data_IF_722308296486
#
_entry.id   IF_722308296486
#
_cell.length_a   1.000
_cell.length_b   1.000
_cell.length_c   1.000
_cell.angle_alpha   90.00
_cell.angle_beta   90.00
_cell.angle_gamma   90.00
#
_symmetry.space_group_name_H-M   'P 1'
#
loop_
_entity.id
_entity.type
_entity.pdbx_description
1 polymer ?
#
# COMPACT_ATOMS: atom_id res chain seq x y z
N UNK A 1 -74.23 9.85 -10.45
CA UNK A 1 -72.81 9.17 -10.23
C UNK A 1 -71.43 9.22 -10.42
N UNK A 2 -70.74 9.22 -9.45
CA UNK A 2 -69.35 9.79 -9.67
C UNK A 2 -68.82 8.17 -9.46
N UNK A 3 -67.90 7.72 -10.44
CA UNK A 3 -67.41 6.79 -10.35
C UNK A 3 -65.32 7.01 -9.89
N UNK A 4 -65.52 6.65 -8.14
CA UNK A 4 -64.58 7.04 -7.95
C UNK A 4 -63.26 5.61 -8.44
N UNK A 5 -62.29 6.03 -9.29
CA UNK A 5 -61.05 5.16 -9.64
C UNK A 5 -59.89 5.36 -8.78
N UNK A 6 -59.91 3.93 -7.79
CA UNK A 6 -58.80 4.19 -6.82
C UNK A 6 -57.38 3.66 -7.68
N UNK A 7 -56.79 4.54 -7.38
CA UNK A 7 -55.00 3.75 -8.21
C UNK A 7 -54.18 3.57 -7.20
N UNK A 8 -54.22 2.22 -7.10
CA UNK A 8 -53.46 1.27 -6.47
C UNK A 8 -51.90 1.71 -6.80
N UNK A 9 -51.30 2.39 -6.18
CA UNK A 9 -49.53 3.06 -6.22
C UNK A 9 -48.76 1.40 -5.54
N UNK A 10 -48.75 0.89 -6.54
CA UNK A 10 -47.61 -0.66 -6.25
C UNK A 10 -46.47 -0.35 -5.92
N UNK A 11 -45.92 0.21 -4.90
CA UNK A 11 -44.27 0.46 -4.32
C UNK A 11 -43.99 -0.67 -4.26
N UNK A 12 -43.34 -1.02 -5.35
CA UNK A 12 -42.08 -2.10 -5.56
C UNK A 12 -41.11 -1.90 -4.64
N UNK A 13 -41.09 -2.35 -3.52
CA UNK A 13 -39.66 -2.08 -2.73
C UNK A 13 -38.45 -3.33 -3.46
N UNK A 14 -38.13 -2.86 -4.50
CA UNK A 14 -36.70 -2.62 -5.06
C UNK A 14 -35.22 -3.20 -3.63
N UNK A 15 -35.23 -3.98 -2.82
CA UNK A 15 -34.13 -4.80 -1.89
C UNK A 15 -33.43 -4.99 -3.28
N UNK A 16 -32.57 -3.89 -3.51
CA UNK A 16 -31.08 -4.15 -3.41
C UNK A 16 -30.23 -5.03 -3.27
N UNK A 17 -30.75 -6.15 -2.81
CA UNK A 17 -29.62 -6.87 -2.03
C UNK A 17 -27.95 -6.85 -2.75
N UNK A 18 -26.96 -5.44 -2.55
CA UNK A 18 -25.62 -5.93 -2.92
C UNK A 18 -25.07 -6.93 -2.95
N UNK A 19 -24.99 -8.05 -3.70
CA UNK A 19 -24.43 -9.13 -3.25
C UNK A 19 -22.81 -8.78 -2.00
N UNK A 20 -22.85 -9.61 -1.22
CA UNK A 20 -21.65 -9.87 -0.22
C UNK A 20 -20.18 -9.63 -1.21
N UNK A 21 -19.75 -8.97 -1.58
CA UNK A 21 -18.47 -9.34 -2.25
C UNK A 21 -17.15 -9.00 -1.35
N UNK A 22 -17.81 -9.70 -0.24
CA UNK A 22 -16.25 -9.75 0.63
C UNK A 22 -16.15 -11.45 1.34
N UNK A 23 -15.23 -12.44 0.19
CA UNK A 23 -15.10 -13.26 0.77
C UNK A 23 -14.01 -13.82 2.33
N UNK A 24 -14.06 -14.08 2.86
CA UNK A 24 -13.51 -14.24 4.24
C UNK A 24 -13.00 -15.53 3.86
N UNK A 25 -11.27 -15.63 4.11
CA UNK A 25 -10.77 -17.16 4.16
C UNK A 25 -9.96 -17.69 4.79
N UNK A 26 -10.36 -18.59 6.11
CA UNK A 26 -10.03 -18.96 6.71
C UNK A 26 -8.75 -19.84 6.68
N UNK A 27 -8.49 -19.85 5.25
CA UNK A 27 -7.48 -21.30 5.03
C UNK A 27 -5.86 -21.04 4.89
N UNK A 28 -5.90 -19.19 4.73
CA UNK A 28 -5.15 -18.05 4.57
C UNK A 28 -4.11 -18.51 5.83
N UNK A 29 -4.62 -18.46 6.98
CA UNK A 29 -4.27 -18.73 8.49
C UNK A 29 -3.36 -19.46 8.25
N UNK A 30 -3.04 -20.63 8.14
CA UNK A 30 -1.63 -21.18 8.07
C UNK A 30 -0.58 -20.51 7.37
N UNK A 31 -0.41 -19.46 6.62
CA UNK A 31 1.04 -18.72 6.36
C UNK A 31 1.12 -18.08 7.04
N UNK A 32 0.51 -17.94 8.02
CA UNK A 32 0.98 -16.74 9.39
C UNK A 32 1.20 -17.86 10.83
N UNK A 33 0.48 -18.64 10.67
CA UNK A 33 0.86 -20.06 11.96
C UNK A 33 2.20 -19.95 11.35
N UNK A 34 2.66 -20.88 9.93
CA UNK A 34 3.92 -20.98 10.23
C UNK A 34 5.36 -20.08 10.30
N UNK A 35 5.01 -19.27 10.11
CA UNK A 35 5.69 -17.97 10.59
C UNK A 35 5.92 -17.55 11.92
N UNK A 36 5.38 -17.76 12.62
CA UNK A 36 4.84 -17.47 14.13
C UNK A 36 4.44 -15.57 13.68
N UNK A 37 3.73 -15.35 13.02
CA UNK A 37 3.05 -13.95 12.53
C UNK A 37 1.60 -13.75 12.97
N UNK A 38 1.25 -12.20 13.36
CA UNK A 38 -0.03 -12.03 13.41
C UNK A 38 -0.47 -11.19 12.78
N UNK A 39 -1.13 -11.55 11.57
CA UNK A 39 -1.52 -10.57 9.99
C UNK A 39 -2.75 -10.54 9.88
N UNK A 40 -2.86 -10.00 8.07
CA UNK A 40 -4.07 -9.87 7.21
C UNK A 40 -3.33 -10.22 6.23
N UNK A 41 -4.01 -10.86 5.21
CA UNK A 41 -3.74 -10.73 4.22
C UNK A 41 -5.65 -10.39 2.68
N UNK A 42 -5.26 -9.46 1.92
CA UNK A 42 -6.78 -8.99 1.14
C UNK A 42 -6.13 -8.84 -0.09
N UNK A 43 -6.95 -9.54 -0.66
CA UNK A 43 -7.16 -9.13 -2.58
C UNK A 43 -8.19 -8.84 -2.81
N UNK A 44 -8.29 -7.83 -3.86
CA UNK A 44 -9.38 -7.46 -4.52
C UNK A 44 -8.87 -7.64 -5.87
N UNK A 45 -10.05 -8.12 -6.36
CA UNK A 45 -10.07 -8.96 -8.04
C UNK A 45 -10.92 -7.81 -8.66
N UNK A 46 -10.27 -7.10 -9.86
CA UNK A 46 -10.44 -5.86 -10.20
C UNK A 46 -12.01 -6.47 -11.39
N UNK A 47 -11.89 -7.27 -11.62
CA UNK A 47 -12.63 -7.79 -12.67
C UNK A 47 -14.12 -8.21 -11.93
N UNK A 48 -14.12 -8.67 -11.38
CA UNK A 48 -15.35 -9.48 -10.58
C UNK A 48 -15.81 -8.23 -9.43
N UNK A 49 -15.01 -7.80 -9.03
CA UNK A 49 -15.02 -6.47 -7.70
C UNK A 49 -15.28 -7.51 -6.36
N UNK A 50 -14.41 -8.73 -6.45
CA UNK A 50 -14.94 -9.24 -5.05
C UNK A 50 -13.50 -8.96 -4.20
N UNK A 51 -13.63 -9.47 -3.16
CA UNK A 51 -12.58 -9.48 -1.73
C UNK A 51 -12.40 -11.18 -1.53
N UNK A 52 -10.92 -11.41 -1.32
CA UNK A 52 -10.42 -11.98 -0.35
C UNK A 52 -9.94 -11.79 0.50
N UNK A 53 -10.11 -12.17 1.62
CA UNK A 53 -9.61 -11.06 3.11
C UNK A 53 -9.73 -12.96 3.92
N UNK A 54 -8.50 -12.25 4.65
CA UNK A 54 -7.84 -13.04 5.83
C UNK A 54 -8.00 -11.98 6.97
N UNK A 55 -8.78 -12.51 7.93
CA UNK A 55 -8.50 -11.69 9.42
C UNK A 55 -9.16 -9.75 8.98
N UNK A 56 -10.18 -9.88 8.61
CA UNK A 56 -11.10 -9.20 8.25
C UNK A 56 -10.95 -8.05 8.89
N UNK A 57 -10.85 -7.93 10.52
CA UNK A 57 -10.91 -6.87 11.61
C UNK A 57 -9.49 -6.45 11.89
N UNK A 58 -8.25 -7.28 11.62
CA UNK A 58 -6.79 -6.23 10.79
C UNK A 58 -7.37 -5.94 10.39
N UNK A 59 -7.54 -6.00 9.25
CA UNK A 59 -7.52 -5.10 7.79
C UNK A 59 -8.17 -3.76 7.70
N UNK A 60 -9.60 -4.15 8.47
CA UNK A 60 -10.58 -2.83 8.35
C UNK A 60 -10.46 -2.10 9.26
N UNK A 61 -10.37 -2.42 10.91
CA UNK A 61 -10.51 -1.69 12.06
C UNK A 61 -9.28 -1.60 12.82
N UNK A 62 -8.12 -2.10 12.25
CA UNK A 62 -6.81 -1.49 12.84
C UNK A 62 -5.59 -0.79 11.56
N UNK A 63 -4.86 0.41 12.54
CA UNK A 63 -4.01 1.00 11.95
C UNK A 63 -2.72 1.16 12.49
N UNK A 64 -1.64 1.26 11.32
CA UNK A 64 -0.16 0.69 11.92
C UNK A 64 1.00 2.00 10.93
N UNK A 65 1.69 2.70 11.69
CA UNK A 65 2.71 3.28 11.03
C UNK A 65 2.66 2.47 9.73
N UNK A 66 3.00 3.33 8.47
CA UNK A 66 3.17 3.17 6.86
C UNK A 66 4.34 2.63 6.84
N UNK A 67 5.14 3.17 7.42
CA UNK A 67 6.85 2.95 7.53
C UNK A 67 7.15 3.00 5.84
N UNK A 68 8.05 2.70 5.65
CA UNK A 68 8.18 2.68 4.09
C UNK A 68 7.27 2.77 2.78
N UNK A 69 5.91 2.69 2.93
CA UNK A 69 4.85 2.43 1.77
C UNK A 69 4.48 3.74 1.75
N UNK A 70 4.63 4.59 2.80
CA UNK A 70 4.76 6.00 2.72
C UNK A 70 5.37 6.86 1.58
N UNK A 71 7.01 6.07 1.11
CA UNK A 71 7.34 6.51 0.12
C UNK A 71 6.29 6.63 -0.98
N UNK A 72 5.62 6.03 -1.60
CA UNK A 72 4.25 6.11 -2.98
C UNK A 72 3.94 7.40 -2.72
N UNK A 73 3.34 7.99 -1.20
CA UNK A 73 2.90 9.51 -1.17
C UNK A 73 4.03 10.21 -1.05
N UNK A 74 4.71 10.13 -0.55
CA UNK A 74 6.40 10.94 -0.24
C UNK A 74 7.16 11.43 -1.98
N UNK A 75 6.86 10.50 -2.39
CA UNK A 75 7.18 10.39 -4.08
C UNK A 75 6.39 11.74 -5.24
N UNK A 76 4.96 10.71 -4.51
CA UNK A 76 3.71 11.73 -5.21
C UNK A 76 4.05 13.14 -4.99
N UNK A 77 3.90 13.78 -3.82
CA UNK A 77 3.83 14.60 -3.15
C UNK A 77 5.49 15.76 -3.75
N UNK A 78 6.40 14.76 -3.34
CA UNK A 78 7.83 15.29 -3.82
C UNK A 78 8.18 16.07 -5.06
N UNK A 79 7.12 15.22 -6.27
CA UNK A 79 7.07 15.80 -7.87
C UNK A 79 6.17 16.32 -8.21
N UNK A 80 4.81 16.42 -7.35
CA UNK A 80 4.06 17.42 -7.78
C UNK A 80 4.52 19.00 -7.45
N UNK A 81 5.03 19.10 -5.98
CA UNK A 81 5.33 20.09 -5.59
C UNK A 81 6.82 20.21 -6.22
N UNK A 82 7.07 20.16 -7.41
CA UNK A 82 8.61 20.32 -7.62
C UNK A 82 10.00 20.53 -7.03
N UNK A 83 9.90 19.28 -5.44
CA UNK A 83 10.96 18.63 -4.44
C UNK A 83 11.49 17.97 -5.10
N UNK A 84 11.02 16.86 -6.33
CA UNK A 84 11.59 16.15 -7.30
C UNK A 84 11.12 16.38 -8.26
N UNK A 85 12.32 17.02 -9.41
CA UNK A 85 12.19 17.22 -10.73
C UNK A 85 11.55 16.33 -11.27
N UNK A 86 12.02 14.67 -11.49
CA UNK A 86 11.31 13.91 -12.23
C UNK A 86 12.40 12.45 -11.63
N UNK A 87 11.91 11.28 -11.81
CA UNK A 87 12.56 10.24 -11.50
C UNK A 87 14.47 9.57 -11.38
N UNK A 88 14.86 10.68 -12.32
CA UNK A 88 16.09 10.63 -12.54
C UNK A 88 16.87 11.52 -11.25
N UNK A 89 16.42 12.09 -10.77
CA UNK A 89 16.96 13.68 -10.10
C UNK A 89 17.51 12.74 -8.59
N UNK A 90 18.88 13.32 -8.62
CA UNK A 90 19.74 12.67 -7.68
C UNK A 90 19.74 13.53 -6.77
N UNK A 91 19.81 13.10 -4.97
CA UNK A 91 20.58 13.53 -4.11
C UNK A 91 21.04 12.89 -3.66
N UNK A 92 22.20 13.80 -3.23
CA UNK A 92 24.00 13.68 -3.16
C UNK A 92 24.04 12.88 -1.62
N UNK A 93 24.68 11.77 -1.49
CA UNK A 93 24.50 11.09 -0.08
C UNK A 93 25.38 11.83 0.76
N UNK A 94 24.96 12.03 1.89
CA UNK A 94 25.34 13.04 2.87
C UNK A 94 26.88 12.97 3.69
N UNK A 95 27.05 11.31 3.28
CA UNK A 95 28.55 11.13 3.69
C UNK A 95 28.24 10.07 4.75
N UNK A 96 27.08 10.55 5.70
CA UNK A 96 26.97 9.47 6.74
C UNK A 96 26.60 7.84 6.04
N UNK A 97 27.88 7.15 6.95
CA UNK A 97 27.34 5.50 6.87
C UNK A 97 26.76 4.62 7.58
N UNK A 98 25.68 4.03 7.01
CA UNK A 98 24.57 3.27 7.22
C UNK A 98 24.57 1.83 7.19
N UNK A 99 23.88 0.51 7.77
CA UNK A 99 23.93 -0.26 7.39
C UNK A 99 23.64 -0.97 6.36
N UNK A 100 22.77 -0.11 6.15
CA UNK A 100 21.76 -0.97 4.32
C UNK A 100 23.17 0.21 3.48
N UNK A 101 24.04 -0.81 2.96
CA UNK A 101 25.21 -0.27 2.23
C UNK A 101 24.46 0.70 0.77
N UNK A 102 23.32 -0.10 0.44
CA UNK A 102 22.77 0.83 -0.72
C UNK A 102 22.39 2.27 -0.98
N UNK A 103 21.79 2.70 0.82
CA UNK A 103 21.95 3.98 0.71
C UNK A 103 23.16 4.57 1.10
N UNK A 104 23.78 4.35 1.09
CA UNK A 104 25.52 4.85 1.40
C UNK A 104 26.11 5.19 -0.10
N UNK A 105 25.45 6.13 -1.03
CA UNK A 105 25.72 6.46 -2.34
C UNK A 105 25.21 7.59 -2.62
N UNK A 106 25.61 8.44 -4.00
CA UNK A 106 24.49 9.19 -4.47
C UNK A 106 23.08 8.04 -4.96
N UNK A 107 21.70 9.17 -5.00
CA UNK A 107 20.93 7.98 -5.72
C UNK A 107 20.32 9.06 -6.41
N UNK A 108 19.14 8.50 -7.30
CA UNK A 108 17.92 8.67 -8.19
C UNK A 108 17.14 8.35 -7.39
N UNK A 109 15.68 9.31 -7.76
CA UNK A 109 14.43 9.07 -6.91
C UNK A 109 14.32 7.36 -7.51
N UNK A 110 14.34 7.35 -8.75
CA UNK A 110 13.68 5.64 -8.98
C UNK A 110 15.12 4.93 -7.91
N UNK A 111 16.39 5.09 -7.75
CA UNK A 111 17.16 4.03 -7.58
C UNK A 111 16.92 4.28 -5.35
N UNK A 112 16.49 5.75 -4.99
CA UNK A 112 16.29 5.38 -3.55
C UNK A 112 14.57 4.57 -3.63
N UNK A 113 13.65 4.67 -4.31
CA UNK A 113 12.66 4.29 -4.13
C UNK A 113 12.45 2.71 -4.23
N UNK A 114 13.70 2.19 -5.23
CA UNK A 114 13.74 0.49 -5.36
C UNK A 114 14.76 -0.26 -4.05
N UNK A 115 15.52 0.61 -3.57
CA UNK A 115 16.02 0.20 -2.05
C UNK A 115 15.44 0.61 -1.26
N UNK A 116 14.06 1.22 -1.19
CA UNK A 116 13.97 1.75 -0.15
C UNK A 116 14.48 2.72 0.66
N UNK A 117 15.28 3.93 0.09
CA UNK A 117 16.51 4.25 0.85
C UNK A 117 15.76 5.76 1.95
N UNK A 118 15.71 5.33 2.75
CA UNK A 118 15.35 6.40 4.16
C UNK A 118 15.57 7.58 4.01
N UNK A 119 17.03 8.25 4.37
CA UNK A 119 17.64 8.97 3.69
C UNK A 119 17.35 10.15 2.41
N UNK A 120 16.94 9.39 1.39
CA UNK A 120 16.46 9.97 0.52
C UNK A 120 15.44 10.50 0.70
N UNK A 121 14.18 10.06 1.26
CA UNK A 121 12.77 10.08 0.69
C UNK A 121 12.66 11.32 2.90
N UNK A 122 13.49 11.32 3.70
CA UNK A 122 13.86 12.36 4.72
C UNK A 122 14.28 13.35 4.18
N UNK A 123 15.23 13.23 3.37
CA UNK A 123 15.54 15.12 2.51
C UNK A 123 14.43 15.00 1.63
N UNK A 124 13.82 14.23 0.57
CA UNK A 124 12.61 14.69 -0.06
C UNK A 124 11.72 15.41 1.29
N UNK A 125 11.22 15.10 2.01
CA UNK A 125 10.37 15.21 3.03
C UNK A 125 10.34 16.45 3.84
N UNK A 126 11.79 17.08 4.42
CA UNK A 126 12.41 18.14 4.37
C UNK A 126 12.21 19.36 3.51
N UNK A 127 12.75 19.40 2.18
CA UNK A 127 11.98 19.69 0.70
C UNK A 127 10.53 20.02 1.08
N UNK A 128 9.46 19.52 1.20
CA UNK A 128 8.46 19.89 1.08
C UNK A 128 8.24 20.46 2.17
N UNK A 129 8.48 20.17 3.08
CA UNK A 129 7.92 20.71 4.29
C UNK A 129 6.49 20.70 5.01
N UNK A 130 6.65 21.00 6.13
CA UNK A 130 5.70 20.63 7.10
C UNK A 130 3.95 20.76 6.65
N UNK A 131 3.51 22.31 6.59
CA UNK A 131 2.62 22.70 5.96
C UNK A 131 2.13 22.30 4.41
N UNK A 132 3.00 21.89 3.70
CA UNK A 132 2.63 21.53 2.22
C UNK A 132 2.63 19.96 2.94
N UNK A 133 3.41 18.81 3.23
CA UNK A 133 2.58 18.08 3.72
C UNK A 133 1.86 17.40 4.24
N UNK A 134 0.97 18.28 5.04
CA UNK A 134 -0.46 18.29 5.96
C UNK A 134 -1.39 18.55 5.23
N UNK A 135 -1.44 19.64 4.46
CA UNK A 135 -2.27 19.91 3.31
C UNK A 135 -2.31 18.77 2.08
N UNK A 136 -1.42 17.62 1.91
CA UNK A 136 -1.61 16.89 0.79
C UNK A 136 -2.01 15.51 1.33
N UNK A 137 -1.31 15.33 2.89
CA UNK A 137 -2.18 14.52 4.04
C UNK A 137 -3.88 14.72 3.95
N UNK A 138 -4.05 15.56 4.14
CA UNK A 138 -5.87 15.90 3.92
C UNK A 138 -6.14 15.61 3.02
N UNK A 139 -5.79 16.10 1.98
CA UNK A 139 -6.71 16.08 0.67
C UNK A 139 -6.44 14.59 0.40
N UNK A 140 -5.53 13.78 1.06
CA UNK A 140 -5.30 12.34 -0.05
C UNK A 140 -6.04 11.61 1.27
N UNK A 141 -6.74 12.34 2.31
CA UNK A 141 -7.43 11.12 3.33
C UNK A 141 -6.31 10.39 3.91
N UNK A 142 -5.18 10.47 3.97
CA UNK A 142 -4.30 9.62 4.15
C UNK A 142 -3.93 9.54 5.50
N UNK A 143 -4.95 7.78 5.97
CA UNK A 143 -4.78 7.58 7.08
C UNK A 143 -5.04 8.43 8.56
N UNK A 144 -4.39 8.78 9.53
CA UNK A 144 -4.76 9.61 10.64
C UNK A 144 -4.40 11.14 10.28
N UNK A 145 -3.58 11.51 9.17
CA UNK A 145 -3.07 12.55 8.80
C UNK A 145 -2.46 13.38 9.79
N UNK A 146 -1.44 12.90 10.79
CA UNK A 146 -0.96 13.10 11.89
C UNK A 146 0.75 13.43 12.05
N UNK A 147 1.15 14.61 11.64
CA UNK A 147 2.39 14.49 11.72
C UNK A 147 2.77 15.54 13.23
N UNK A 148 2.83 14.31 14.26
CA UNK A 148 2.98 14.77 15.94
C UNK A 148 4.83 15.23 15.59
N UNK A 149 5.90 14.44 15.26
CA UNK A 149 7.37 14.83 15.30
C UNK A 149 8.05 15.60 14.06
N UNK A 150 8.64 15.66 14.06
CA UNK A 150 9.46 15.56 13.37
C UNK A 150 9.08 15.49 11.77
N UNK A 151 9.39 15.96 10.49
CA UNK A 151 8.77 16.31 9.27
C UNK A 151 9.26 14.90 8.29
N UNK A 152 10.53 14.37 8.64
CA UNK A 152 11.41 13.73 8.09
C UNK A 152 11.35 12.23 9.11
N UNK A 153 10.33 12.02 10.14
CA UNK A 153 10.56 10.84 10.82
C UNK A 153 8.99 10.34 10.86
N UNK A 154 8.12 11.31 10.62
CA UNK A 154 5.95 10.88 11.17
C UNK A 154 5.87 9.92 10.63
N UNK A 155 6.29 9.12 9.57
CA UNK A 155 6.04 7.99 9.09
C UNK A 155 6.91 6.39 9.96
N UNK A 156 7.98 6.65 10.61
CA UNK A 156 8.72 5.78 10.97
C UNK A 156 8.51 5.91 12.60
N UNK A 157 7.58 6.67 13.23
CA UNK A 157 7.40 6.67 14.41
C UNK A 157 6.39 6.81 15.31
N UNK A 158 5.51 5.92 14.88
CA UNK A 158 4.05 6.11 14.87
C UNK A 158 3.32 7.02 15.20
N UNK A 159 3.68 8.01 14.77
CA UNK A 159 2.90 9.49 14.71
C UNK A 159 1.55 9.31 13.54
N UNK A 160 1.93 8.83 12.35
CA UNK A 160 1.15 8.72 10.98
C UNK A 160 0.57 7.03 11.16
N UNK A 161 -0.24 6.60 11.30
CA UNK A 161 -0.78 5.38 10.67
C UNK A 161 -2.19 5.54 9.88
N UNK A 162 -1.83 4.33 9.41
CA UNK A 162 -2.80 4.01 7.93
C UNK A 162 -3.06 2.48 8.33
N UNK A 163 -4.58 2.36 7.63
CA UNK A 163 -4.79 0.93 7.75
C UNK A 163 -4.76 -0.12 6.42
N UNK A 164 -4.63 -0.97 6.53
CA UNK A 164 -4.57 -2.16 5.46
C UNK A 164 -5.40 -1.89 4.03
N UNK A 165 -6.93 -1.22 4.28
CA UNK A 165 -7.87 -1.14 3.26
C UNK A 165 -7.34 0.34 2.79
N UNK A 166 -7.17 0.82 3.32
CA UNK A 166 -6.70 1.96 2.92
C UNK A 166 -5.33 2.15 2.06
N UNK A 167 -4.33 1.20 2.49
CA UNK A 167 -2.83 0.73 1.53
C UNK A 167 -3.62 0.41 0.69
N UNK A 168 -4.47 -0.58 0.45
CA UNK A 168 -4.92 -1.27 -0.91
C UNK A 168 -5.85 -0.32 -1.54
N UNK A 169 -6.24 0.47 -1.44
CA UNK A 169 -7.57 1.68 -1.94
C UNK A 169 -6.15 2.67 -2.76
N UNK A 170 -5.23 2.87 -2.02
CA UNK A 170 -4.24 3.84 -2.59
C UNK A 170 -3.45 3.17 -3.32
N UNK A 171 -2.93 2.20 -3.78
CA UNK A 171 -2.34 1.73 -4.93
C UNK A 171 -3.27 1.24 -5.61
N UNK A 172 -4.35 0.96 -5.97
CA UNK A 172 -5.40 0.91 -6.79
C UNK A 172 -5.94 2.16 -7.37
N UNK A 173 -5.97 2.86 -6.76
CA UNK A 173 -6.13 4.24 -7.39
C UNK A 173 -4.84 4.78 -8.33
N UNK A 174 -3.72 4.38 -7.57
CA UNK A 174 -2.43 4.90 -8.17
C UNK A 174 -2.24 4.36 -9.51
N UNK A 175 -2.62 2.74 -9.86
CA UNK A 175 -2.80 2.27 -10.92
C UNK A 175 -3.57 2.55 -11.62
N UNK A 176 -4.68 3.07 -11.60
CA UNK A 176 -5.68 3.71 -12.27
C UNK A 176 -5.88 5.49 -12.63
N UNK A 177 -4.52 5.89 -11.76
CA UNK A 177 -4.32 7.25 -12.18
C UNK A 177 -5.03 7.99 -11.46
N UNK A 178 -6.08 7.64 -10.27
CA UNK A 178 -7.00 8.47 -9.93
C UNK A 178 -6.90 9.01 -8.65
N UNK A 179 -5.13 9.24 -8.52
CA UNK A 179 -4.77 10.08 -7.30
C UNK A 179 -4.68 11.62 -7.82
N UNK A 180 -4.79 12.96 -6.83
CA UNK A 180 -4.66 14.12 -7.13
C UNK A 180 -3.60 14.46 -7.54
N UNK A 181 -2.85 13.69 -8.40
CA UNK A 181 -1.24 14.22 -8.98
C UNK A 181 -1.16 13.86 -10.40
N UNK A 182 -0.37 14.85 -11.19
CA UNK A 182 -0.39 14.76 -12.05
C UNK A 182 -0.04 13.02 -13.21
N UNK A 183 -0.73 12.92 -14.29
CA UNK A 183 -0.48 11.01 -14.51
C UNK A 183 0.95 11.09 -15.27
N UNK A 184 1.64 11.41 -15.32
CA UNK A 184 3.44 11.96 -15.73
C UNK A 184 3.81 11.19 -13.88
N UNK A 185 3.77 11.77 -12.92
CA UNK A 185 3.98 11.72 -12.05
C UNK A 185 3.94 10.63 -10.96
N UNK A 186 2.08 9.78 -11.35
CA UNK A 186 1.82 8.57 -11.15
C UNK A 186 2.43 7.32 -12.03
N UNK A 187 3.06 7.95 -13.45
CA UNK A 187 3.87 6.94 -14.15
C UNK A 187 4.85 6.69 -13.31
N UNK A 188 5.62 7.89 -12.79
CA UNK A 188 6.93 7.49 -12.62
C UNK A 188 7.06 6.70 -11.18
N UNK A 189 6.17 6.90 -10.28
CA UNK A 189 6.03 6.33 -9.13
C UNK A 189 5.72 4.45 -9.39
N UNK A 190 4.55 4.47 -10.83
CA UNK A 190 4.61 2.74 -11.14
C UNK A 190 5.43 2.30 -11.46
N UNK A 191 6.18 2.56 -12.41
CA UNK A 191 7.64 2.60 -12.80
C UNK A 191 8.18 2.00 -11.64
N UNK A 192 8.30 2.66 -10.73
CA UNK A 192 9.66 2.14 -9.65
C UNK A 192 9.20 0.83 -8.81
N UNK A 193 7.75 0.85 -8.81
CA UNK A 193 6.88 -0.15 -7.81
C UNK A 193 7.09 -1.02 -9.38
N UNK A 194 7.34 -1.58 -10.22
CA UNK A 194 7.14 -2.48 -10.68
C UNK A 194 8.49 -3.79 -10.96
N UNK A 195 8.69 -4.41 -9.97
CA UNK A 195 9.74 -5.11 -9.39
C UNK A 195 10.01 -6.97 -10.38
N UNK A 196 8.67 -7.20 -10.81
CA UNK A 196 8.70 -8.46 -11.79
C UNK A 196 7.93 -8.23 -12.18
N UNK A 197 8.67 -8.24 -14.35
CA UNK A 197 8.19 -8.31 -15.30
C UNK A 197 8.28 -9.71 -16.28
N UNK A 198 7.99 -10.85 -16.36
CA UNK A 198 7.94 -11.68 -16.82
C UNK A 198 6.71 -12.10 -17.89
N UNK A 199 6.95 -13.07 -18.64
CA UNK A 199 6.13 -13.95 -19.60
C UNK A 199 4.64 -13.85 -19.18
N UNK A 200 4.39 -14.04 -17.82
CA UNK A 200 3.45 -14.88 -16.70
C UNK A 200 2.72 -13.72 -16.40
N UNK A 201 3.75 -12.70 -15.90
CA UNK A 201 2.41 -11.79 -14.97
C UNK A 201 3.47 -10.73 -14.90
N UNK A 202 3.23 -9.63 -14.34
CA UNK A 202 4.01 -8.25 -13.82
C UNK A 202 3.56 -7.98 -12.22
N UNK A 203 4.17 -7.69 -11.26
CA UNK A 203 4.44 -7.92 -9.76
C UNK A 203 4.94 -6.27 -9.93
N UNK A 204 4.02 -5.63 -9.30
CA UNK A 204 4.27 -4.51 -8.71
C UNK A 204 4.07 -3.78 -7.27
N UNK A 205 4.92 -3.87 -6.42
CA UNK A 205 4.74 -3.75 -4.77
C UNK A 205 5.88 -2.10 -4.31
N UNK A 206 5.34 -2.05 -3.09
CA UNK A 206 6.08 -1.27 -2.42
C UNK A 206 5.97 -2.25 -0.63
N UNK A 207 7.08 -2.31 -0.18
CA UNK A 207 7.08 -3.34 1.06
C UNK A 207 7.00 -1.79 2.14
N UNK A 208 7.49 -1.89 3.33
CA UNK A 208 6.93 -1.52 4.72
C UNK A 208 8.04 -2.29 5.55
N UNK A 209 8.56 -1.98 6.59
CA UNK A 209 9.20 -2.41 7.92
C UNK A 209 9.49 -1.49 8.70
N UNK A 210 8.86 -1.74 10.20
CA UNK A 210 9.04 -0.61 11.35
C UNK A 210 8.99 -1.14 12.38
N UNK A 211 8.74 -0.70 13.75
CA UNK A 211 8.64 -1.05 14.60
C UNK A 211 7.32 -0.37 15.56
N UNK A 212 6.67 -1.09 16.16
CA UNK A 212 5.01 -0.80 16.52
C UNK A 212 5.59 0.33 17.93
N UNK A 213 4.51 0.71 18.86
CA UNK A 213 5.02 1.22 19.95
C UNK A 213 5.20 -0.22 21.35
N UNK A 214 4.65 -1.01 21.02
CA UNK A 214 5.00 -2.13 21.91
C UNK A 214 6.08 -2.63 21.46
N UNK A 215 6.74 -2.67 20.76
CA UNK A 215 8.22 -3.25 19.72
C UNK A 215 8.38 -4.11 18.87
N UNK A 216 7.06 -4.84 18.63
CA UNK A 216 7.11 -5.70 17.88
C UNK A 216 7.65 -5.06 16.73
N UNK A 217 8.21 -5.99 15.59
CA UNK A 217 8.16 -5.66 14.27
C UNK A 217 6.84 -5.58 13.20
N UNK A 218 7.01 -4.54 12.44
CA UNK A 218 5.75 -4.45 11.27
C UNK A 218 6.30 -4.65 10.12
N UNK A 219 5.23 -5.15 9.14
CA UNK A 219 5.75 -5.43 7.79
C UNK A 219 4.13 -5.56 7.52
N UNK A 220 4.82 -4.63 5.80
CA UNK A 220 4.21 -4.31 5.00
C UNK A 220 4.34 -4.78 3.68
N UNK A 221 3.50 -5.68 2.47
CA UNK A 221 3.66 -5.39 1.15
C UNK A 221 2.21 -4.87 0.63
N UNK A 222 2.62 -3.64 -0.32
CA UNK A 222 1.06 -3.24 -0.66
C UNK A 222 1.49 -3.30 -2.14
N UNK A 223 0.68 -3.78 -3.06
CA UNK A 223 1.02 -4.37 -4.75
C UNK A 223 -0.22 -4.11 -5.31
N UNK A 224 0.17 -4.56 -6.82
CA UNK A 224 -0.81 -5.02 -7.63
C UNK A 224 -0.16 -6.18 -8.33
N UNK A 225 -0.75 -7.23 -9.03
CA UNK A 225 -0.27 -8.58 -10.23
C UNK A 225 -1.56 -7.56 -11.20
N UNK A 226 -0.60 -8.04 -12.09
CA UNK A 226 -1.25 -8.36 -13.42
C UNK A 226 -0.76 -9.68 -14.45
N UNK A 227 -2.04 -10.46 -14.61
CA UNK A 227 -1.93 -11.79 -15.36
C UNK A 227 -3.18 -11.83 -16.27
N UNK A 228 -2.53 -11.62 -17.70
CA UNK A 228 -3.60 -11.67 -18.81
C UNK A 228 -4.13 -10.65 -18.91
N UNK A 229 -3.66 -9.42 -18.64
CA UNK A 229 -4.10 -7.94 -18.78
C UNK A 229 -4.95 -7.60 -17.95
N UNK A 230 -5.48 -7.93 -16.70
CA UNK A 230 -5.59 -8.02 -15.69
C UNK A 230 -5.79 -8.02 -14.54
N UNK A 231 -5.90 -6.29 -13.80
CA UNK A 231 -4.89 -6.25 -12.49
C UNK A 231 -5.71 -6.91 -10.71
N UNK A 232 -4.97 -6.95 -10.26
CA UNK A 232 -5.48 -7.63 -9.02
C UNK A 232 -4.71 -6.91 -7.90
N UNK A 233 -5.72 -6.29 -7.19
CA UNK A 233 -4.55 -5.37 -5.74
C UNK A 233 -4.68 -6.06 -4.42
N UNK A 234 -3.40 -6.28 -4.13
CA UNK A 234 -3.71 -6.53 -2.70
C UNK A 234 -2.69 -5.97 -1.44
N UNK A 235 -2.86 -6.30 -0.43
CA UNK A 235 -1.86 -5.77 0.90
C UNK A 235 -1.64 -7.49 1.84
N UNK A 236 -0.61 -7.31 2.19
CA UNK A 236 -0.36 -7.96 3.44
C UNK A 236 0.46 -6.96 4.60
N UNK A 237 -0.21 -7.05 5.67
CA UNK A 237 0.67 -6.90 6.61
C UNK A 237 0.95 -7.61 7.56
N UNK A 238 1.35 -7.63 8.27
CA UNK A 238 1.76 -8.75 9.81
C UNK A 238 3.11 -7.75 10.76
N UNK A 239 2.96 -8.56 11.82
CA UNK A 239 3.60 -8.13 12.86
C UNK A 239 4.51 -9.67 13.74
N UNK A 240 5.35 -9.43 14.07
CA UNK A 240 6.45 -10.76 14.52
C UNK A 240 6.68 -9.53 16.33
N UNK A 241 6.44 -10.80 17.27
CA UNK A 241 6.76 -10.53 18.56
C UNK A 241 8.45 -10.49 18.63
N UNK A 242 8.86 -11.86 17.79
CA UNK A 242 10.53 -11.96 17.48
C UNK A 242 11.47 -11.10 17.19
N UNK A 243 12.22 -10.31 18.18
CA UNK A 243 13.20 -8.87 17.62
C UNK A 243 14.19 -9.70 16.79
N UNK A 244 14.31 -10.64 16.40
CA UNK A 244 15.06 -11.24 15.78
C UNK A 244 14.85 -11.94 14.56
N UNK A 245 13.21 -11.51 14.21
CA UNK A 245 12.82 -12.24 12.73
C UNK A 245 13.18 -11.54 11.45
N UNK A 246 13.44 -12.21 10.42
CA UNK A 246 14.30 -11.37 9.54
C UNK A 246 13.07 -10.97 8.37
N UNK A 247 12.72 -10.35 8.76
CA UNK A 247 11.13 -9.64 8.10
C UNK A 247 11.63 -9.43 6.39
N UNK A 248 12.40 -9.14 5.79
CA UNK A 248 12.84 -8.69 4.66
C UNK A 248 12.14 -9.74 3.75
N UNK A 249 13.31 -11.06 3.64
CA UNK A 249 12.34 -12.07 3.04
C UNK A 249 11.80 -12.73 3.53
N UNK A 250 11.07 -12.95 4.91
CA UNK A 250 10.06 -13.41 5.15
C UNK A 250 8.79 -12.72 4.65
N UNK A 251 8.73 -11.66 4.66
CA UNK A 251 7.30 -10.63 3.94
C UNK A 251 6.79 -11.60 2.46
N UNK A 252 8.21 -11.16 1.59
CA UNK A 252 8.26 -11.78 -0.08
C UNK A 252 7.65 -12.91 0.37
N UNK A 253 8.53 -14.14 0.95
CA UNK A 253 7.71 -15.44 1.30
C UNK A 253 6.87 -15.37 1.34
N UNK A 254 5.94 -15.49 2.13
CA UNK A 254 4.44 -15.43 2.49
C UNK A 254 3.46 -15.00 1.33
N UNK A 255 4.10 -13.60 1.37
CA UNK A 255 3.11 -13.21 -0.20
C UNK A 255 3.03 -14.65 -1.37
N UNK A 256 4.19 -14.74 -1.68
CA UNK A 256 4.29 -15.38 -3.16
C UNK A 256 3.76 -16.99 -2.69
N UNK A 257 3.89 -17.58 -1.50
CA UNK A 257 3.34 -18.75 -0.92
C UNK A 257 1.83 -18.57 -0.77
N UNK A 258 1.24 -17.39 -0.56
CA UNK A 258 -0.15 -16.78 -0.65
C UNK A 258 -0.86 -17.10 -2.43
N UNK A 259 0.20 -16.10 -3.17
CA UNK A 259 -0.54 -16.30 -4.67
C UNK A 259 -0.14 -17.43 -5.06
N UNK A 260 0.58 -17.83 -4.64
CA UNK A 260 0.53 -19.49 -5.81
C UNK A 260 -0.72 -20.51 -5.18
N UNK A 261 -1.12 -20.25 -3.83
CA UNK A 261 -2.19 -21.32 -3.46
C UNK A 261 -3.50 -20.64 -4.52
N UNK A 262 -3.38 -19.29 -4.45
CA UNK A 262 -4.59 -18.70 -4.81
C UNK A 262 -4.30 -18.68 -6.44
N UNK A 263 -3.28 -19.38 -6.77
CA UNK A 263 -3.05 -19.61 -8.31
C UNK A 263 -2.51 -18.65 -9.25
N UNK A 264 -2.06 -17.28 -8.15
CA UNK A 264 -1.06 -16.44 -9.18
C UNK A 264 0.24 -16.74 -9.65
N UNK A 265 0.87 -15.52 -10.43
CA UNK A 265 2.15 -16.23 -10.91
C UNK A 265 2.53 -17.33 -11.94
N UNK A 266 1.18 -17.85 -12.54
CA UNK A 266 1.46 -19.06 -13.55
C UNK A 266 0.44 -18.47 -14.85
N UNK A 267 0.30 -17.59 -14.86
CA UNK A 267 -0.43 -16.72 -16.33
C UNK A 267 -1.98 -17.48 -16.60
N UNK A 268 -2.46 -17.75 -15.70
CA UNK A 268 -3.65 -18.44 -15.93
C UNK A 268 -4.72 -17.51 -15.06
N UNK A 269 -4.78 -16.56 -14.42
CA UNK A 269 -5.95 -15.97 -13.92
C UNK A 269 -6.25 -14.60 -14.71
#
# INVERSE_FOLDING_TARGET
>A
MKLFGIIVLLLSCLYSCSPNNVKIDHNLKHFFDDYHVNGTFALFDNGTGQFTIYNLKRYRDSSYLPASTFKIVNALIGLQTGKITNDSMVIKWDGIERPVKEWNKDLTMYEAFRVSAVPYFQEVARRIGKDTMQTWLDSLSYGTKKIKTRIDTFWLDNSLKIKPDEELGLVKKLYFSQLPFFDTYQGMVKRAMLFEDDANYKLSYKTGWGRMEQGNQLSWVVCWIEENKHPYFFVLNFESADPNADIPPMRMKILKEILGQLGFMQGKM
#
